data_IF_422598218921
#
_entry.id   IF_422598218921
#
_cell.length_a   1.000
_cell.length_b   1.000
_cell.length_c   1.000
_cell.angle_alpha   90.00
_cell.angle_beta   90.00
_cell.angle_gamma   90.00
#
_symmetry.space_group_name_H-M   'P 1'
#
loop_
_entity.id
_entity.type
_entity.pdbx_description
1 polymer ?
#
# COMPACT_ATOMS: atom_id res chain seq x y z
N UNK A 1 -23.25 -21.81 18.32
CA UNK A 1 -22.67 -21.16 19.95
C UNK A 1 -23.37 -19.66 20.14
N UNK A 2 -25.12 -20.16 19.50
CA UNK A 2 -25.94 -18.78 19.73
C UNK A 2 -26.89 -19.34 21.11
N UNK A 3 -26.31 -19.78 22.28
CA UNK A 3 -27.20 -20.47 22.81
C UNK A 3 -28.50 -20.12 23.38
N UNK A 4 -28.66 -18.71 23.82
CA UNK A 4 -28.98 -17.66 24.35
C UNK A 4 -29.83 -16.44 23.98
N UNK A 5 -29.47 -16.31 22.42
CA UNK A 5 -29.86 -15.17 21.81
C UNK A 5 -31.57 -15.18 21.56
N UNK A 6 -32.26 -13.91 21.22
CA UNK A 6 -33.61 -14.29 20.75
C UNK A 6 -33.78 -15.18 19.11
N UNK A 7 -33.78 -16.39 19.30
CA UNK A 7 -34.12 -16.89 17.64
C UNK A 7 -34.60 -16.27 16.46
N UNK A 8 -35.69 -15.08 16.80
CA UNK A 8 -36.53 -14.30 15.87
C UNK A 8 -35.50 -13.15 15.51
N UNK A 9 -34.79 -12.60 16.64
CA UNK A 9 -33.64 -11.27 16.42
C UNK A 9 -32.70 -11.75 15.31
N UNK A 10 -31.81 -13.22 15.64
CA UNK A 10 -30.78 -13.62 14.91
C UNK A 10 -31.31 -13.75 13.69
N UNK A 11 -32.48 -14.81 13.00
CA UNK A 11 -32.92 -14.82 12.03
C UNK A 11 -33.43 -13.51 11.29
N UNK A 12 -33.31 -12.01 11.85
CA UNK A 12 -33.39 -10.92 11.43
C UNK A 12 -32.55 -10.21 11.06
N UNK A 13 -31.58 -10.07 11.74
CA UNK A 13 -30.04 -10.25 11.72
C UNK A 13 -29.30 -10.52 10.45
N UNK A 14 -29.31 -12.07 10.28
CA UNK A 14 -29.05 -12.69 9.19
C UNK A 14 -29.51 -12.33 7.79
N UNK A 15 -30.59 -12.39 7.99
CA UNK A 15 -31.27 -12.28 6.56
C UNK A 15 -31.66 -10.59 6.02
N UNK A 16 -31.44 -9.33 7.07
CA UNK A 16 -31.84 -8.00 6.62
C UNK A 16 -30.56 -7.61 7.07
N UNK A 17 -30.09 -7.98 7.53
CA UNK A 17 -28.52 -6.86 7.96
C UNK A 17 -27.57 -7.39 7.67
N UNK A 18 -27.02 -8.74 8.10
CA UNK A 18 -25.12 -8.93 7.48
C UNK A 18 -25.34 -9.38 5.71
N UNK A 19 -26.62 -9.55 5.08
CA UNK A 19 -26.42 -9.23 4.01
C UNK A 19 -25.92 -7.90 3.09
N UNK A 20 -26.16 -6.41 3.79
CA UNK A 20 -25.73 -5.54 3.37
C UNK A 20 -24.02 -5.54 3.64
N UNK A 21 -23.56 -6.19 4.01
CA UNK A 21 -21.76 -6.15 3.95
C UNK A 21 -21.45 -7.10 3.10
N UNK A 22 -22.37 -7.65 1.87
CA UNK A 22 -21.57 -7.89 1.19
C UNK A 22 -21.55 -6.85 -0.20
N UNK A 23 -21.13 -5.81 0.14
CA UNK A 23 -20.42 -5.11 -1.01
C UNK A 23 -19.45 -3.96 -0.45
N UNK A 24 -18.96 -4.16 0.94
CA UNK A 24 -17.92 -3.89 1.34
C UNK A 24 -16.67 -4.43 0.74
N UNK A 25 -15.66 -3.56 1.60
CA UNK A 25 -14.22 -4.04 1.52
C UNK A 25 -14.18 -5.16 2.23
N UNK A 26 -12.77 -5.62 2.22
CA UNK A 26 -12.33 -6.81 3.24
C UNK A 26 -12.13 -6.37 4.32
N UNK A 27 -12.17 -5.28 4.78
CA UNK A 27 -11.94 -4.63 5.83
C UNK A 27 -12.68 -4.22 6.73
N UNK A 28 -13.86 -4.28 6.15
CA UNK A 28 -15.29 -3.74 6.55
C UNK A 28 -16.25 -4.85 6.17
N UNK A 29 -16.19 -5.70 5.50
CA UNK A 29 -17.18 -7.13 4.86
C UNK A 29 -17.23 -7.87 5.87
N UNK A 30 -18.18 -9.33 5.41
CA UNK A 30 -19.29 -10.43 6.05
C UNK A 30 -17.97 -11.00 7.68
N UNK A 31 -16.80 -11.36 7.01
CA UNK A 31 -16.13 -11.70 7.75
C UNK A 31 -15.72 -10.71 9.53
N UNK A 32 -15.33 -9.43 8.93
CA UNK A 32 -14.52 -8.63 9.71
C UNK A 32 -16.29 -8.23 10.77
N UNK A 33 -17.39 -8.23 9.95
CA UNK A 33 -18.53 -8.29 11.44
C UNK A 33 -19.05 -9.49 12.08
N UNK A 34 -18.80 -10.33 11.57
CA UNK A 34 -18.85 -11.94 12.36
C UNK A 34 -17.82 -12.27 13.39
N UNK A 35 -16.51 -11.46 13.43
CA UNK A 35 -15.60 -11.60 14.12
C UNK A 35 -15.90 -10.51 15.17
N UNK A 36 -16.67 -9.15 14.96
CA UNK A 36 -17.33 -8.25 16.17
C UNK A 36 -18.03 -8.82 16.87
N UNK A 37 -19.27 -9.60 15.77
CA UNK A 37 -20.37 -10.03 16.72
C UNK A 37 -20.23 -10.94 17.89
N UNK A 38 -18.99 -11.56 17.04
CA UNK A 38 -18.59 -13.44 18.22
C UNK A 38 -17.76 -12.44 19.36
N UNK A 39 -16.65 -11.94 19.16
CA UNK A 39 -16.15 -10.82 20.06
C UNK A 39 -16.87 -10.10 21.04
N UNK A 40 -17.88 -9.39 20.93
CA UNK A 40 -18.77 -8.77 21.32
C UNK A 40 -19.60 -9.57 22.35
N UNK A 41 -20.23 -10.68 21.98
CA UNK A 41 -20.96 -11.66 22.56
C UNK A 41 -20.07 -12.53 23.50
N UNK A 42 -18.62 -12.50 23.61
CA UNK A 42 -18.01 -12.50 24.71
C UNK A 42 -17.54 -11.77 25.72
N UNK A 43 -17.42 -10.56 25.27
CA UNK A 43 -17.74 -9.49 26.30
C UNK A 43 -19.09 -9.24 26.82
N UNK A 44 -20.03 -9.55 26.49
CA UNK A 44 -21.30 -9.35 26.98
C UNK A 44 -21.08 -10.08 28.16
N UNK A 45 -20.49 -11.49 28.13
CA UNK A 45 -21.02 -12.58 29.12
C UNK A 45 -20.00 -12.16 30.12
N UNK A 46 -18.66 -11.17 29.88
CA UNK A 46 -18.03 -10.48 31.13
C UNK A 46 -18.98 -10.01 31.95
N UNK A 47 -19.34 -8.59 30.57
CA UNK A 47 -19.76 -7.51 31.83
C UNK A 47 -21.41 -7.31 32.07
N UNK A 48 -21.80 -8.47 31.95
CA UNK A 48 -23.31 -8.60 32.21
C UNK A 48 -24.34 -8.03 32.06
N UNK A 49 -23.57 -7.60 30.77
CA UNK A 49 -24.55 -6.74 29.40
C UNK A 49 -25.94 -7.43 28.52
N UNK A 50 -26.82 -6.70 28.25
CA UNK A 50 -27.94 -7.36 27.85
C UNK A 50 -27.44 -7.84 25.80
N UNK A 51 -27.42 -9.27 25.94
CA UNK A 51 -26.92 -10.23 25.03
C UNK A 51 -27.69 -9.49 23.40
N UNK A 52 -28.73 -9.47 23.76
CA UNK A 52 -29.61 -9.40 22.48
C UNK A 52 -29.13 -7.84 21.37
N UNK A 53 -29.10 -6.37 22.98
CA UNK A 53 -28.39 -5.84 22.84
C UNK A 53 -27.03 -5.59 21.84
N UNK A 54 -26.34 -6.04 22.78
CA UNK A 54 -24.95 -6.48 22.01
C UNK A 54 -24.83 -7.18 20.49
N UNK A 55 -25.56 -7.58 20.43
CA UNK A 55 -25.71 -8.35 19.09
C UNK A 55 -25.82 -7.22 18.02
N UNK A 56 -26.89 -6.34 18.57
CA UNK A 56 -27.56 -5.59 17.35
C UNK A 56 -26.54 -4.54 17.34
N UNK A 57 -26.24 -4.03 18.24
CA UNK A 57 -25.14 -3.27 18.12
C UNK A 57 -23.94 -3.98 17.11
N UNK A 58 -23.34 -5.06 17.59
CA UNK A 58 -22.36 -5.31 16.96
C UNK A 58 -22.48 -5.41 15.64
N UNK A 59 -23.78 -5.63 14.75
CA UNK A 59 -24.24 -5.92 13.52
C UNK A 59 -24.54 -5.10 12.49
N UNK A 60 -24.63 -3.76 13.55
CA UNK A 60 -25.04 -2.20 13.12
C UNK A 60 -23.65 -0.98 12.91
N UNK A 61 -22.90 -1.50 13.05
CA UNK A 61 -21.53 -0.97 14.00
C UNK A 61 -20.90 -0.14 12.53
N UNK A 62 -21.13 -0.76 11.33
CA UNK A 62 -20.01 -0.16 10.33
C UNK A 62 -21.00 -0.18 9.09
N UNK A 63 -22.49 -0.43 9.38
CA UNK A 63 -23.68 0.13 8.71
C UNK A 63 -23.76 1.03 7.26
N UNK A 64 -23.05 2.31 7.92
CA UNK A 64 -22.16 3.40 7.82
C UNK A 64 -21.76 3.60 6.92
N UNK A 65 -20.40 2.18 6.43
CA UNK A 65 -19.86 2.59 5.42
C UNK A 65 -20.05 2.44 3.77
N UNK A 66 -21.65 2.06 3.60
CA UNK A 66 -22.34 2.56 2.43
C UNK A 66 -22.17 4.04 1.98
N UNK A 67 -21.69 5.22 3.07
CA UNK A 67 -21.50 6.29 2.84
C UNK A 67 -20.10 6.79 3.07
N UNK A 68 -19.50 8.09 3.36
CA UNK A 68 -17.94 8.36 3.49
C UNK A 68 -17.91 7.79 4.67
N UNK A 69 -16.88 7.38 4.55
CA UNK A 69 -15.81 6.94 5.85
C UNK A 69 -15.89 7.58 7.12
N UNK A 70 -15.65 8.87 6.37
CA UNK A 70 -15.44 10.33 7.94
C UNK A 70 -16.90 10.32 8.86
N UNK A 71 -17.74 9.86 8.50
CA UNK A 71 -18.70 9.77 9.11
C UNK A 71 -19.91 8.67 9.51
N UNK A 72 -19.36 7.56 8.78
CA UNK A 72 -19.53 6.18 8.74
C UNK A 72 -20.44 6.28 10.48
N UNK A 73 -19.83 5.54 11.43
CA UNK A 73 -20.29 5.71 12.78
C UNK A 73 -21.46 6.87 13.15
N UNK A 74 -21.56 7.93 12.72
CA UNK A 74 -22.94 8.69 13.18
C UNK A 74 -23.87 8.34 12.31
N UNK A 75 -23.67 8.07 10.87
CA UNK A 75 -24.65 6.99 9.72
C UNK A 75 -24.96 5.68 10.20
N UNK A 76 -24.02 5.54 11.02
CA UNK A 76 -24.98 3.30 11.44
C UNK A 76 -25.32 3.66 12.54
N UNK A 77 -25.33 4.76 13.51
CA UNK A 77 -26.30 5.38 14.47
C UNK A 77 -27.66 5.63 14.31
N UNK A 78 -27.31 6.50 12.83
CA UNK A 78 -28.93 6.63 12.63
C UNK A 78 -29.71 5.62 11.42
N UNK A 79 -28.90 5.04 10.98
CA UNK A 79 -29.70 3.79 10.65
C UNK A 79 -29.88 2.66 11.12
N UNK A 80 -29.38 2.35 12.71
CA UNK A 80 -30.13 1.74 13.29
C UNK A 80 -31.09 2.13 14.22
N UNK A 81 -31.13 3.57 14.68
CA UNK A 81 -32.35 4.19 15.14
C UNK A 81 -33.35 4.60 14.65
N UNK A 82 -33.67 4.75 13.02
CA UNK A 82 -34.49 4.89 12.38
C UNK A 82 -35.06 3.12 11.48
N UNK A 83 -34.16 1.93 12.34
CA UNK A 83 -35.11 0.73 11.96
C UNK A 83 -36.52 0.44 13.20
N UNK A 84 -37.02 1.15 12.27
CA UNK A 84 -38.41 0.87 12.85
C UNK A 84 -38.72 -0.64 13.57
N UNK A 85 -38.39 -1.66 12.84
CA UNK A 85 -38.31 -3.17 13.03
C UNK A 85 -37.72 -3.54 14.76
N UNK A 86 -36.76 -2.64 14.71
CA UNK A 86 -36.21 -3.23 16.09
C UNK A 86 -37.10 -2.67 17.59
N UNK A 87 -38.16 -2.12 17.53
CA UNK A 87 -39.16 -2.05 18.19
C UNK A 87 -40.09 -2.99 18.66
N UNK A 88 -39.94 -4.35 18.12
CA UNK A 88 -40.51 -5.73 18.06
C UNK A 88 -39.47 -6.30 19.48
N UNK A 89 -39.03 -5.55 19.64
CA UNK A 89 -37.46 -6.35 20.85
C UNK A 89 -37.14 -5.62 21.47
N UNK A 90 -36.96 -4.19 21.95
CA UNK A 90 -36.19 -3.09 22.22
C UNK A 90 -37.19 -2.08 22.58
N UNK A 91 -37.51 -1.17 23.63
CA UNK A 91 -38.06 0.08 24.05
C UNK A 91 -37.17 1.14 23.09
N UNK A 92 -38.02 2.26 23.55
CA UNK A 92 -36.93 3.27 22.81
C UNK A 92 -35.68 3.90 23.38
N UNK A 93 -35.81 3.83 24.93
CA UNK A 93 -34.49 4.08 25.48
C UNK A 93 -33.12 3.29 25.06
N UNK A 94 -33.69 1.59 24.93
CA UNK A 94 -32.65 0.69 24.76
C UNK A 94 -32.53 0.66 23.51
N UNK A 95 -33.15 1.50 22.31
CA UNK A 95 -32.90 1.73 21.30
C UNK A 95 -31.84 3.03 20.86
N UNK A 96 -32.01 3.64 21.75
CA UNK A 96 -31.39 5.15 22.12
C UNK A 96 -29.69 4.79 22.49
N UNK A 97 -29.36 3.86 23.61
CA UNK A 97 -28.40 3.39 24.16
C UNK A 97 -27.59 2.59 23.14
N UNK A 98 -27.91 2.03 22.01
CA UNK A 98 -27.96 1.27 21.29
C UNK A 98 -26.92 1.62 20.06
N UNK A 99 -27.87 3.16 19.39
CA UNK A 99 -27.30 4.07 18.75
C UNK A 99 -26.07 4.84 18.92
N UNK A 100 -26.00 5.10 20.65
CA UNK A 100 -25.10 5.83 20.91
C UNK A 100 -23.75 4.66 21.35
N UNK A 101 -24.17 3.79 21.27
CA UNK A 101 -23.01 2.74 21.68
C UNK A 101 -22.02 2.40 20.04
N UNK A 102 -23.27 2.62 18.65
CA UNK A 102 -22.64 2.49 17.34
C UNK A 102 -21.63 3.75 16.80
N UNK A 103 -22.20 4.73 17.48
CA UNK A 103 -21.63 6.27 17.47
C UNK A 103 -20.34 6.16 18.42
N UNK A 104 -20.13 5.12 19.40
CA UNK A 104 -19.05 5.51 19.88
C UNK A 104 -18.16 4.16 19.36
N UNK A 105 -18.55 2.99 18.73
CA UNK A 105 -17.35 2.12 18.05
C UNK A 105 -16.18 2.45 17.88
N UNK A 106 -15.99 4.05 17.76
CA UNK A 106 -14.70 4.28 16.50
C UNK A 106 -13.15 4.38 17.70
N UNK A 107 -12.59 3.08 17.40
CA UNK A 107 -11.69 2.85 17.77
C UNK A 107 -10.34 4.26 17.51
N UNK A 108 -9.94 5.23 17.10
CA UNK A 108 -9.70 5.95 17.61
C UNK A 108 -10.42 7.27 17.68
N UNK A 109 -10.99 7.60 18.51
CA UNK A 109 -11.74 8.52 19.65
C UNK A 109 -10.80 8.25 20.88
N UNK A 110 -10.62 9.39 21.41
CA UNK A 110 -9.67 9.56 22.69
C UNK A 110 -11.42 9.38 23.82
N UNK A 111 -12.37 10.13 23.59
CA UNK A 111 -13.19 9.98 24.32
C UNK A 111 -13.90 8.63 24.95
N UNK A 112 -14.11 8.68 26.14
CA UNK A 112 -14.71 7.61 26.71
C UNK A 112 -15.40 7.35 26.47
N UNK A 113 -16.45 6.07 25.69
CA UNK A 113 -17.70 5.68 25.53
C UNK A 113 -18.62 5.81 26.13
N UNK A 114 -20.09 6.48 25.91
CA UNK A 114 -20.97 6.49 26.91
C UNK A 114 -21.49 5.64 27.66
N UNK A 115 -21.55 4.53 27.39
CA UNK A 115 -22.65 2.82 27.70
C UNK A 115 -21.48 1.72 27.59
N UNK A 116 -21.61 0.80 28.48
CA UNK A 116 -21.43 -0.34 28.38
C UNK A 116 -21.15 -0.77 27.07
N UNK A 117 -22.27 -0.67 26.67
CA UNK A 117 -22.26 -1.52 25.17
C UNK A 117 -21.14 -0.57 24.10
N UNK A 118 -21.47 0.36 24.23
CA UNK A 118 -20.36 1.32 23.91
C UNK A 118 -18.37 0.92 23.77
N UNK A 119 -18.52 0.37 25.37
CA UNK A 119 -17.07 0.42 25.73
C UNK A 119 -17.14 -1.09 24.83
N UNK A 120 -18.36 -1.75 24.89
CA UNK A 120 -18.03 -3.51 24.32
C UNK A 120 -17.86 -3.33 22.80
N UNK A 121 -18.56 -2.68 22.11
CA UNK A 121 -18.39 -3.07 20.74
C UNK A 121 -16.65 -1.83 20.14
N UNK A 122 -15.93 -0.77 20.94
CA UNK A 122 -15.11 -0.18 20.58
C UNK A 122 -13.79 -1.44 21.15
N UNK A 123 -13.96 -2.26 21.92
CA UNK A 123 -13.13 -3.09 22.42
C UNK A 123 -13.08 -4.13 21.17
N UNK A 124 -14.65 -4.68 21.25
CA UNK A 124 -14.61 -6.06 20.05
C UNK A 124 -14.18 -5.54 18.53
N UNK A 125 -14.43 -4.37 18.35
CA UNK A 125 -13.60 -4.04 16.73
C UNK A 125 -12.01 -4.17 16.55
N UNK A 126 -11.86 -4.41 17.73
CA UNK A 126 -10.50 -3.77 17.59
C UNK A 126 -9.89 -4.89 17.49
N UNK A 127 -8.61 -5.35 16.44
CA UNK A 127 -7.93 -6.75 16.93
C UNK A 127 -6.77 -6.63 16.99
N UNK A 128 -6.48 -7.22 18.24
CA UNK A 128 -5.12 -7.01 18.90
C UNK A 128 -4.54 -8.61 19.33
N UNK A 129 -4.51 -10.16 18.16
CA UNK A 129 -4.14 -10.80 18.10
C UNK A 129 -2.33 -10.09 17.85
N UNK A 130 -1.51 -10.61 18.46
CA UNK A 130 -0.46 -10.32 18.34
C UNK A 130 0.57 -9.94 17.40
N UNK A 131 0.39 -11.28 16.12
CA UNK A 131 1.24 -11.26 14.93
C UNK A 131 0.10 -10.35 14.12
N UNK A 132 -1.12 -10.25 14.37
CA UNK A 132 -1.63 -9.12 13.19
C UNK A 132 -1.13 -8.00 13.49
N UNK A 133 -1.15 -7.23 15.16
CA UNK A 133 -0.65 -6.38 15.51
C UNK A 133 0.94 -6.08 14.87
N UNK A 134 1.71 -6.73 15.08
CA UNK A 134 3.02 -6.72 14.86
C UNK A 134 3.43 -6.48 13.39
N UNK A 135 2.64 -7.22 12.54
CA UNK A 135 2.87 -7.32 10.60
C UNK A 135 2.12 -6.09 10.35
N UNK A 136 0.89 -5.51 10.66
CA UNK A 136 0.27 -4.36 10.60
C UNK A 136 1.54 -3.59 11.23
N UNK A 137 2.32 -3.78 11.87
CA UNK A 137 3.10 -1.97 12.29
C UNK A 137 4.48 -1.91 11.40
N UNK A 138 4.84 -3.36 10.88
CA UNK A 138 5.87 -3.68 10.08
C UNK A 138 5.64 -3.46 8.75
N UNK A 139 4.62 -3.58 8.14
CA UNK A 139 3.84 -3.02 6.89
C UNK A 139 3.68 -1.54 6.71
N UNK A 140 3.72 -0.86 8.18
CA UNK A 140 3.09 0.42 7.77
C UNK A 140 4.79 1.07 8.11
N UNK A 141 5.67 0.80 8.63
CA UNK A 141 7.03 0.92 8.41
C UNK A 141 7.60 0.78 7.26
N UNK A 142 7.48 -0.23 6.06
CA UNK A 142 8.05 -0.47 4.71
C UNK A 142 7.39 0.38 3.98
N UNK A 143 6.18 0.47 3.66
CA UNK A 143 4.95 1.38 3.14
C UNK A 143 5.95 2.61 3.20
N UNK A 144 5.47 3.23 4.54
CA UNK A 144 6.06 4.39 4.78
C UNK A 144 7.80 5.07 4.07
N UNK A 145 8.40 3.88 4.08
CA UNK A 145 9.89 4.07 3.99
C UNK A 145 10.70 2.87 3.34
N UNK A 146 10.35 2.66 2.08
CA UNK A 146 10.09 1.15 1.05
C UNK A 146 11.57 1.23 1.29
N UNK A 147 12.83 1.76 0.71
CA UNK A 147 14.16 2.01 0.91
C UNK A 147 14.74 2.25 1.71
N UNK A 148 14.06 2.22 3.16
CA UNK A 148 15.22 2.64 3.95
C UNK A 148 16.05 1.50 4.77
N UNK A 149 16.84 1.31 4.96
CA UNK A 149 18.14 0.37 6.11
C UNK A 149 16.64 -0.41 6.81
N UNK A 150 17.13 -1.47 6.77
CA UNK A 150 16.62 -2.54 8.21
C UNK A 150 16.60 -1.97 9.57
N UNK A 151 17.66 -1.56 9.71
CA UNK A 151 17.89 -0.75 10.90
C UNK A 151 16.99 0.33 11.49
N UNK A 152 16.90 0.86 10.39
CA UNK A 152 15.51 2.53 10.16
C UNK A 152 14.15 1.78 10.56
N UNK A 153 13.80 0.79 9.45
CA UNK A 153 12.49 0.34 9.87
C UNK A 153 12.36 -0.75 11.20
N UNK A 154 13.33 -0.98 11.47
CA UNK A 154 13.30 -1.91 13.11
C UNK A 154 12.88 -0.06 14.22
N UNK A 155 13.52 0.83 13.93
CA UNK A 155 13.51 2.08 14.97
C UNK A 155 12.61 2.76 14.67
N UNK A 156 11.95 2.77 13.53
CA UNK A 156 10.53 3.18 12.91
C UNK A 156 9.27 2.26 13.58
N UNK A 157 9.21 1.06 13.37
CA UNK A 157 8.59 -0.21 14.08
C UNK A 157 8.10 -0.06 15.70
N UNK A 158 9.49 0.08 16.16
CA UNK A 158 9.63 -0.09 17.47
C UNK A 158 9.16 1.54 18.48
N UNK A 159 9.20 2.15 17.48
CA UNK A 159 8.20 3.68 18.05
C UNK A 159 7.02 3.54 18.00
N UNK A 160 6.73 3.22 16.85
CA UNK A 160 5.11 3.24 16.57
C UNK A 160 4.34 2.09 17.56
N UNK A 161 5.06 1.05 17.83
CA UNK A 161 4.15 -0.72 18.68
C UNK A 161 4.42 0.93 20.11
N UNK A 162 5.41 0.83 20.30
CA UNK A 162 5.50 1.79 22.09
C UNK A 162 5.14 2.83 22.14
N UNK A 163 4.31 3.94 21.19
CA UNK A 163 3.90 4.89 21.38
C UNK A 163 2.13 4.55 21.30
N UNK A 164 1.52 3.65 20.40
CA UNK A 164 0.45 3.40 20.24
C UNK A 164 -0.04 2.07 21.60
N UNK A 165 0.70 1.43 21.53
CA UNK A 165 0.67 -0.10 22.71
C UNK A 165 1.46 -0.35 23.60
N UNK A 166 2.17 0.75 23.85
CA UNK A 166 3.23 0.28 24.69
C UNK A 166 2.48 0.52 26.20
N UNK A 167 3.54 0.04 27.43
CA UNK A 167 2.42 0.72 29.06
C UNK A 167 2.07 2.05 28.99
N UNK A 168 3.06 3.17 28.45
CA UNK A 168 2.07 4.50 28.09
C UNK A 168 1.73 4.75 26.98
N UNK A 169 1.36 3.53 26.56
CA UNK A 169 0.83 4.14 24.91
C UNK A 169 -0.80 4.49 24.74
N UNK A 170 -0.94 5.41 23.65
CA UNK A 170 -2.69 5.98 24.14
C UNK A 170 -3.50 5.14 23.83
N UNK A 171 -3.29 3.31 23.30
CA UNK A 171 -4.54 2.33 23.15
C UNK A 171 -5.44 2.31 24.60
N UNK A 172 -5.93 2.71 24.66
CA UNK A 172 -7.16 2.61 25.64
C UNK A 172 -8.60 1.83 25.81
N UNK A 173 -8.12 0.30 26.34
CA UNK A 173 -9.12 -0.83 26.80
C UNK A 173 -10.14 -0.33 28.05
N UNK A 174 -11.72 -0.92 27.57
CA UNK A 174 -12.76 -0.58 28.62
C UNK A 174 -13.07 -1.22 29.28
N UNK A 175 -12.89 -2.67 29.01
CA UNK A 175 -13.40 -3.61 29.94
C UNK A 175 -12.00 -4.75 30.79
N UNK A 176 -12.03 -4.28 31.78
CA UNK A 176 -11.02 -5.25 32.70
C UNK A 176 -10.87 -6.84 32.38
N UNK A 177 -10.02 -7.39 32.57
CA UNK A 177 -9.92 -8.80 32.27
C UNK A 177 -10.43 -9.31 30.97
N UNK A 178 -10.92 -8.69 30.15
CA UNK A 178 -11.74 -9.10 28.62
C UNK A 178 -10.16 -9.80 27.64
N UNK A 179 -10.97 -10.62 26.59
CA UNK A 179 -9.38 -10.91 26.17
C UNK A 179 -8.68 -9.91 25.39
N UNK A 180 -9.43 -8.94 25.06
CA UNK A 180 -8.30 -7.86 24.66
C UNK A 180 -7.30 -7.38 25.34
N UNK A 181 -7.85 -7.54 26.30
CA UNK A 181 -6.75 -6.79 27.80
C UNK A 181 -5.71 -7.89 27.66
N UNK A 182 -6.04 -9.12 28.00
CA UNK A 182 -5.18 -10.79 27.82
C UNK A 182 -4.05 -10.03 26.84
N UNK A 183 -4.73 -9.98 25.91
CA UNK A 183 -3.99 -9.97 24.25
C UNK A 183 -2.82 -8.92 24.51
N UNK A 184 -3.89 -7.35 24.79
CA UNK A 184 -2.93 -6.44 24.94
C UNK A 184 -1.59 -6.55 26.30
N UNK A 185 -1.83 -7.59 26.79
CA UNK A 185 -0.62 -7.71 28.13
C UNK A 185 0.56 -8.52 27.23
N UNK A 186 -0.04 -9.11 26.65
CA UNK A 186 0.22 -10.46 25.78
C UNK A 186 1.83 -9.41 24.33
N UNK A 187 1.38 -8.38 23.95
CA UNK A 187 1.69 -7.20 23.28
C UNK A 187 2.63 -6.51 24.26
N UNK A 188 2.25 -6.42 25.36
CA UNK A 188 2.82 -5.60 26.33
C UNK A 188 4.77 -6.00 27.03
N UNK A 189 3.96 -7.56 26.56
CA UNK A 189 5.14 -8.09 27.58
C UNK A 189 6.29 -8.23 26.17
N UNK A 190 5.92 -8.45 25.13
CA UNK A 190 6.98 -8.53 23.67
C UNK A 190 7.83 -7.62 23.80
N UNK A 191 6.87 -6.46 24.06
CA UNK A 191 7.00 -5.01 24.01
C UNK A 191 7.96 -4.44 25.10
N UNK A 192 7.99 -4.77 26.17
CA UNK A 192 8.79 -4.36 27.33
C UNK A 192 10.18 -5.77 27.20
N UNK A 193 10.65 -6.55 26.32
CA UNK A 193 11.97 -7.01 25.80
C UNK A 193 12.30 -7.03 24.45
N UNK A 194 13.34 -5.99 24.37
CA UNK A 194 13.76 -5.88 22.97
C UNK A 194 14.21 -6.85 22.66
N UNK A 195 14.80 -7.87 23.00
CA UNK A 195 15.38 -8.95 22.33
C UNK A 195 14.11 -9.77 21.95
N UNK A 196 13.13 -9.90 22.83
CA UNK A 196 12.10 -10.71 21.93
C UNK A 196 11.23 -9.78 20.82
N UNK A 197 10.96 -8.49 21.14
CA UNK A 197 10.39 -7.54 19.78
C UNK A 197 11.30 -7.81 18.68
N UNK A 198 12.64 -7.64 19.15
CA UNK A 198 13.39 -7.72 17.72
C UNK A 198 13.45 -9.28 16.81
N UNK A 199 13.40 -10.55 17.86
CA UNK A 199 13.14 -11.50 17.03
C UNK A 199 11.96 -11.57 16.24
N UNK A 200 10.72 -11.26 16.68
CA UNK A 200 9.24 -10.95 16.11
C UNK A 200 9.35 -10.14 14.91
N UNK A 201 10.57 -8.89 15.38
CA UNK A 201 10.23 -8.27 13.72
C UNK A 201 11.22 -8.79 12.35
N UNK A 202 12.54 -9.54 13.18
CA UNK A 202 13.39 -10.11 11.89
C UNK A 202 12.52 -11.03 11.21
N UNK A 203 11.26 -12.18 12.25
CA UNK A 203 10.95 -13.06 11.60
C UNK A 203 9.75 -12.54 10.75
N UNK A 204 9.21 -11.69 10.99
CA UNK A 204 7.73 -11.18 10.23
C UNK A 204 8.39 -10.24 9.12
N UNK A 205 9.41 -9.14 9.47
CA UNK A 205 10.19 -8.57 8.16
C UNK A 205 10.84 -9.76 6.97
N UNK A 206 10.90 -10.81 7.33
CA UNK A 206 11.85 -11.74 6.67
C UNK A 206 10.94 -12.84 5.95
N UNK A 207 9.22 -12.54 6.24
CA UNK A 207 8.31 -13.35 5.56
C UNK A 207 7.77 -12.24 4.66
N UNK A 208 7.78 -10.81 5.41
CA UNK A 208 7.10 -9.77 4.13
C UNK A 208 7.88 -9.35 3.30
N UNK A 209 8.96 -10.04 3.45
CA UNK A 209 9.97 -9.22 2.43
C UNK A 209 10.93 -10.53 1.88
N UNK A 210 10.66 -11.81 1.73
CA UNK A 210 10.96 -12.47 1.06
C UNK A 210 10.93 -12.87 -0.32
N UNK A 211 10.33 -12.06 -0.72
CA UNK A 211 10.13 -12.22 -2.13
C UNK A 211 10.61 -11.23 -3.06
N UNK A 212 11.00 -9.65 -1.96
CA UNK A 212 11.75 -8.86 -2.77
C UNK A 212 13.46 -9.49 -2.91
N UNK A 213 13.73 -8.88 -4.30
CA UNK A 213 14.66 -8.90 -4.48
C UNK A 213 16.02 -7.91 -4.32
N UNK A 214 17.27 -8.38 -4.26
CA UNK A 214 17.91 -7.01 -3.79
C UNK A 214 18.61 -6.72 -5.50
N UNK A 215 19.54 -5.97 -5.08
CA UNK A 215 20.29 -5.16 -6.38
C UNK A 215 21.05 -6.08 -7.21
N UNK A 216 21.40 -6.89 -6.30
CA UNK A 216 22.40 -8.40 -7.48
C UNK A 216 21.91 -9.32 -8.17
N UNK A 217 20.40 -9.64 -7.52
CA UNK A 217 19.54 -10.76 -8.07
C UNK A 217 18.92 -9.78 -9.08
N UNK A 218 18.72 -8.41 -8.95
CA UNK A 218 18.22 -7.38 -10.22
C UNK A 218 18.65 -7.59 -10.98
N UNK A 219 20.35 -6.90 -10.99
CA UNK A 219 21.07 -6.82 -12.12
C UNK A 219 21.31 -7.99 -12.77
N UNK A 220 21.33 -8.99 -12.00
CA UNK A 220 21.86 -10.91 -12.62
C UNK A 220 20.38 -10.73 -13.78
N UNK A 221 19.41 -10.60 -13.03
CA UNK A 221 17.94 -10.50 -14.16
C UNK A 221 18.81 -9.58 -15.34
N UNK A 222 18.88 -7.90 -15.47
CA UNK A 222 19.11 -7.63 -16.25
C UNK A 222 20.35 -8.09 -17.40
N UNK A 223 21.02 -9.00 -16.83
CA UNK A 223 21.99 -9.45 -17.87
C UNK A 223 21.66 -10.63 -18.26
N UNK A 224 20.74 -12.03 -17.59
CA UNK A 224 19.96 -12.83 -18.28
C UNK A 224 18.91 -12.58 -19.47
N UNK A 225 18.14 -11.19 -19.24
CA UNK A 225 17.70 -10.63 -20.30
C UNK A 225 18.53 -10.24 -21.33
N UNK A 226 19.17 -9.85 -21.49
CA UNK A 226 20.46 -9.57 -22.51
C UNK A 226 20.75 -10.85 -22.99
N UNK A 227 21.12 -11.98 -22.43
CA UNK A 227 21.28 -13.37 -22.80
C UNK A 227 20.40 -14.01 -23.61
N UNK A 228 19.09 -14.11 -23.46
CA UNK A 228 17.77 -14.05 -23.78
C UNK A 228 17.65 -13.39 -24.89
N UNK A 229 18.16 -12.04 -25.12
CA UNK A 229 17.98 -10.99 -26.36
C UNK A 229 18.90 -11.72 -27.45
N UNK A 230 19.83 -11.83 -27.25
CA UNK A 230 20.85 -12.31 -28.10
C UNK A 230 20.51 -13.80 -28.84
N UNK A 231 20.03 -14.48 -27.86
CA UNK A 231 19.28 -15.70 -28.34
C UNK A 231 18.20 -15.94 -29.52
N UNK A 232 17.34 -14.66 -29.23
CA UNK A 232 16.20 -13.99 -30.31
C UNK A 232 16.35 -13.22 -31.41
N UNK A 233 17.66 -13.19 -31.21
CA UNK A 233 18.14 -12.45 -33.04
C UNK A 233 17.83 -10.99 -32.21
N UNK A 234 17.73 -10.44 -31.06
CA UNK A 234 17.98 -9.11 -30.44
C UNK A 234 19.21 -8.99 -30.48
N UNK A 235 19.77 -7.65 -30.18
CA UNK A 235 20.91 -7.28 -29.56
C UNK A 235 21.38 -7.48 -27.92
N UNK A 236 22.45 -7.41 -27.60
CA UNK A 236 23.03 -7.95 -26.16
C UNK A 236 23.04 -6.95 -25.22
N UNK A 237 21.63 -6.60 -25.03
CA UNK A 237 21.00 -5.17 -24.40
C UNK A 237 19.64 -6.18 -23.57
N UNK A 238 20.06 -5.76 -21.97
CA UNK A 238 18.51 -6.23 -21.04
C UNK A 238 18.34 -5.07 -20.28
N UNK A 239 16.78 -4.92 -19.81
CA UNK A 239 16.95 -3.67 -18.51
C UNK A 239 15.56 -3.95 -17.85
N UNK A 240 15.85 -3.75 -17.08
CA UNK A 240 14.12 -3.64 -15.72
C UNK A 240 14.32 -2.25 -14.66
N UNK A 241 13.37 -2.21 -14.28
CA UNK A 241 12.66 -1.39 -13.50
C UNK A 241 12.48 -1.59 -12.75
N UNK A 242 12.83 -1.20 -11.31
CA UNK A 242 12.17 -1.98 -9.64
C UNK A 242 12.25 -0.96 -8.90
N UNK A 243 11.14 -1.08 -8.36
CA UNK A 243 10.91 0.00 -6.81
C UNK A 243 10.86 -1.27 -5.84
N UNK A 244 11.74 -0.46 -4.52
CA UNK A 244 12.01 -1.66 -3.28
C UNK A 244 12.02 -3.09 -3.47
N UNK A 245 12.85 -3.39 -4.36
CA UNK A 245 13.05 -4.94 -4.96
C UNK A 245 11.52 -5.87 -5.29
N UNK A 246 10.70 -4.80 -5.97
CA UNK A 246 9.56 -5.35 -6.34
C UNK A 246 9.87 -4.74 -8.27
N UNK A 247 10.11 -5.94 -9.35
CA UNK A 247 10.35 -5.61 -10.49
C UNK A 247 8.82 -4.96 -11.08
N UNK A 248 8.62 -3.47 -11.53
CA UNK A 248 7.85 -3.06 -12.33
C UNK A 248 7.70 -3.79 -13.63
N UNK A 249 9.06 -3.54 -14.65
CA UNK A 249 8.72 -3.80 -15.92
C UNK A 249 10.27 -4.56 -16.53
N UNK A 250 10.26 -5.30 -17.58
CA UNK A 250 11.47 -5.91 -17.71
C UNK A 250 11.83 -6.00 -19.45
N UNK A 251 12.62 -5.54 -20.41
CA UNK A 251 12.93 -5.34 -21.41
C UNK A 251 14.12 -5.52 -21.78
N UNK A 252 14.00 -6.45 -23.06
CA UNK A 252 15.40 -6.41 -24.26
C UNK A 252 15.26 -5.75 -24.81
N UNK A 253 16.75 -5.57 -25.88
CA UNK A 253 16.88 -4.46 -27.09
C UNK A 253 15.99 -5.82 -28.20
N UNK A 254 15.23 -4.55 -28.88
CA UNK A 254 14.35 -5.27 -29.67
C UNK A 254 13.96 -4.80 -31.43
N UNK A 255 15.45 -4.10 -31.58
CA UNK A 255 15.78 -3.01 -32.34
C UNK A 255 15.15 -3.80 -33.92
N UNK A 256 16.19 -4.76 -34.18
CA UNK A 256 16.06 -5.57 -35.50
C UNK A 256 14.36 -6.36 -35.31
N UNK A 257 14.17 -6.84 -34.40
CA UNK A 257 12.81 -7.16 -34.37
C UNK A 257 11.45 -6.87 -34.89
N UNK A 258 11.88 -5.39 -34.01
CA UNK A 258 10.09 -4.51 -34.21
C UNK A 258 10.39 -3.71 -35.56
N UNK A 259 11.77 -3.69 -35.80
CA UNK A 259 12.33 -2.54 -36.84
C UNK A 259 11.74 -0.98 -36.31
N UNK A 260 12.44 -1.16 -35.18
CA UNK A 260 12.50 0.61 -34.04
C UNK A 260 13.48 0.83 -33.73
N UNK A 261 14.68 1.68 -34.28
CA UNK A 261 15.80 2.40 -33.87
C UNK A 261 15.96 2.57 -32.30
N UNK A 262 14.23 2.91 -32.24
CA UNK A 262 14.52 3.34 -30.14
C UNK A 262 14.31 2.02 -29.50
N UNK A 263 13.93 0.97 -29.78
CA UNK A 263 13.73 0.07 -29.09
C UNK A 263 14.48 -0.61 -28.68
N UNK A 264 15.67 0.30 -27.90
CA UNK A 264 16.55 -0.07 -26.78
C UNK A 264 15.75 -0.56 -25.56
N UNK A 265 16.52 -1.26 -24.89
CA UNK A 265 16.12 -2.48 -23.96
C UNK A 265 15.70 -0.89 -22.42
N UNK A 266 16.55 -0.13 -22.55
CA UNK A 266 16.24 0.78 -21.06
C UNK A 266 14.73 1.51 -21.53
N UNK A 267 14.63 1.99 -22.86
CA UNK A 267 13.62 2.49 -23.62
C UNK A 267 12.61 1.68 -23.35
N UNK A 268 12.59 0.84 -23.72
CA UNK A 268 11.57 -0.22 -23.89
C UNK A 268 10.77 -0.54 -22.52
N UNK A 269 11.73 -0.79 -21.33
CA UNK A 269 11.22 -0.85 -19.98
C UNK A 269 10.79 0.15 -19.43
N UNK A 270 11.29 1.63 -19.62
CA UNK A 270 10.45 2.72 -19.56
C UNK A 270 9.10 2.43 -20.00
N UNK A 271 8.98 2.43 -21.18
CA UNK A 271 7.55 2.70 -21.85
C UNK A 271 6.81 1.49 -21.13
N UNK A 272 7.22 0.33 -20.64
CA UNK A 272 6.47 -0.66 -20.26
C UNK A 272 6.09 -0.11 -18.55
N UNK A 273 7.38 0.16 -17.82
CA UNK A 273 6.89 0.67 -16.55
C UNK A 273 5.68 1.98 -16.19
N UNK A 274 5.75 2.94 -17.33
CA UNK A 274 5.10 4.35 -17.56
C UNK A 274 3.59 3.66 -17.83
N UNK A 275 3.46 2.36 -18.79
CA UNK A 275 2.20 1.68 -19.02
C UNK A 275 1.69 0.93 -17.39
N UNK A 276 2.73 -0.04 -17.17
CA UNK A 276 1.83 -0.69 -15.78
C UNK A 276 1.56 0.06 -14.50
N UNK A 277 2.23 1.87 -14.47
CA UNK A 277 1.92 2.55 -13.12
C UNK A 277 1.17 3.73 -13.65
N UNK A 278 0.31 3.65 -15.06
CA UNK A 278 -0.39 4.71 -15.41
C UNK A 278 0.22 6.35 -15.25
N UNK A 279 1.83 6.27 -15.46
CA UNK A 279 2.33 7.35 -15.15
C UNK A 279 3.40 7.99 -16.43
N UNK A 280 3.69 9.29 -16.08
CA UNK A 280 4.98 9.44 -17.07
C UNK A 280 5.98 9.81 -16.27
N UNK A 281 6.05 10.10 -15.18
CA UNK A 281 6.73 9.77 -14.37
C UNK A 281 7.37 8.58 -12.85
N UNK A 282 8.31 8.62 -13.41
CA UNK A 282 9.00 7.29 -12.31
C UNK A 282 10.10 7.50 -11.69
N UNK A 283 9.91 8.44 -11.04
CA UNK A 283 10.35 9.10 -9.34
C UNK A 283 10.08 7.55 -8.42
N UNK A 284 11.14 7.46 -7.41
CA UNK A 284 11.46 6.41 -6.75
C UNK A 284 11.51 5.07 -7.43
N UNK A 285 11.56 4.85 -8.50
CA UNK A 285 12.08 4.08 -9.41
C UNK A 285 13.55 3.78 -9.86
N UNK A 286 14.30 2.26 -9.99
CA UNK A 286 15.70 2.34 -10.16
C UNK A 286 15.73 1.31 -11.15
N UNK A 287 16.61 2.11 -12.01
CA UNK A 287 16.34 1.15 -13.73
C UNK A 287 18.23 0.05 -13.73
N UNK A 288 18.13 -0.74 -13.72
CA UNK A 288 19.17 -1.72 -14.09
C UNK A 288 18.93 -2.38 -15.33
N UNK A 289 20.54 -1.87 -16.13
CA UNK A 289 20.34 -2.37 -17.95
C UNK A 289 21.80 -3.18 -17.12
N UNK A 290 22.26 -4.25 -18.34
CA UNK A 290 23.12 -4.74 -18.41
C UNK A 290 24.26 -4.27 -18.79
N UNK A 291 24.48 -3.07 -19.80
CA UNK A 291 25.45 -1.89 -19.84
C UNK A 291 25.14 -0.14 -19.87
N UNK A 292 25.81 0.55 -19.66
CA UNK A 292 25.83 1.71 -19.39
C UNK A 292 24.81 2.60 -20.54
N UNK A 293 23.75 3.05 -20.47
CA UNK A 293 22.83 3.91 -21.20
C UNK A 293 23.95 4.62 -22.14
N UNK A 294 23.24 4.52 -23.63
CA UNK A 294 23.76 5.38 -24.80
C UNK A 294 22.91 6.74 -24.34
N UNK A 295 23.51 7.44 -25.64
CA UNK A 295 23.07 8.91 -24.90
C UNK A 295 21.10 8.88 -25.13
N UNK A 296 20.77 8.04 -26.33
CA UNK A 296 19.61 8.22 -26.54
C UNK A 296 18.90 7.62 -25.12
N UNK A 297 18.92 6.59 -24.31
CA UNK A 297 18.96 5.70 -23.16
C UNK A 297 19.18 6.51 -22.23
N UNK A 298 20.13 7.51 -21.69
CA UNK A 298 20.35 8.30 -20.48
C UNK A 298 19.30 9.40 -20.59
N UNK A 299 18.99 10.25 -21.71
CA UNK A 299 17.96 11.06 -22.02
C UNK A 299 16.41 10.69 -21.36
N UNK A 300 16.03 9.63 -22.03
CA UNK A 300 14.96 8.72 -21.56
C UNK A 300 14.87 8.77 -20.11
N UNK A 301 15.76 7.96 -19.14
CA UNK A 301 16.15 7.77 -17.99
C UNK A 301 15.83 9.50 -16.92
N UNK A 302 16.14 9.93 -17.77
CA UNK A 302 16.64 11.79 -17.28
C UNK A 302 15.14 12.22 -17.21
N UNK A 303 14.05 12.07 -18.40
CA UNK A 303 13.03 12.08 -19.06
C UNK A 303 11.97 11.51 -17.93
N UNK A 304 11.98 10.59 -17.94
CA UNK A 304 11.28 9.37 -16.84
C UNK A 304 11.66 9.82 -15.06
N UNK A 305 12.28 10.57 -14.89
CA UNK A 305 12.77 10.98 -13.61
C UNK A 305 13.19 9.75 -12.93
N UNK A 306 13.81 8.56 -13.19
CA UNK A 306 14.11 8.05 -12.24
C UNK A 306 15.03 8.32 -11.42
N UNK A 307 15.36 7.68 -10.19
CA UNK A 307 16.36 8.57 -9.07
C UNK A 307 17.91 7.81 -9.12
N UNK A 308 17.78 6.28 -9.88
CA UNK A 308 19.26 6.07 -10.03
C UNK A 308 19.40 5.20 -11.32
N UNK A 309 20.51 5.34 -11.43
CA UNK A 309 20.73 4.01 -13.12
C UNK A 309 22.01 3.04 -12.45
N UNK A 310 21.62 2.13 -12.22
CA UNK A 310 22.45 0.26 -11.99
C UNK A 310 23.17 -0.36 -13.15
N UNK A 311 23.99 0.00 -13.88
CA UNK A 311 24.64 -0.97 -15.06
C UNK A 311 25.66 -1.79 -14.92
N UNK A 312 25.76 -2.64 -15.79
CA UNK A 312 27.01 -3.80 -15.38
C UNK A 312 27.96 -3.56 -16.79
N UNK A 313 27.81 -3.88 -18.02
CA UNK A 313 28.75 -3.51 -18.98
C UNK A 313 29.03 -2.21 -19.31
N UNK A 314 30.50 -1.67 -19.69
CA UNK A 314 30.36 -0.03 -19.88
C UNK A 314 30.22 0.31 -21.40
N UNK A 315 30.06 1.38 -21.94
CA UNK A 315 30.01 2.18 -23.14
C UNK A 315 31.45 1.44 -23.77
N UNK A 316 32.05 1.43 -23.47
CA UNK A 316 33.78 0.65 -24.07
C UNK A 316 33.56 -0.79 -24.09
N UNK A 317 32.84 -1.48 -23.49
CA UNK A 317 32.23 -2.83 -23.56
C UNK A 317 31.51 -2.87 -24.97
N UNK A 318 30.12 -2.10 -24.99
CA UNK A 318 29.71 -2.01 -26.16
C UNK A 318 30.35 -1.71 -27.84
N UNK A 319 31.16 -0.69 -27.49
CA UNK A 319 32.27 -0.55 -28.54
C UNK A 319 33.14 -1.25 -29.20
N UNK A 320 33.65 -1.71 -28.18
CA UNK A 320 34.57 -3.02 -28.33
C UNK A 320 33.98 -4.36 -29.42
N UNK A 321 32.54 -4.55 -29.43
CA UNK A 321 31.62 -5.35 -30.24
C UNK A 321 31.09 -4.91 -31.35
N UNK A 322 31.32 -3.43 -31.46
CA UNK A 322 30.64 -2.82 -33.02
C UNK A 322 29.86 -2.00 -32.67
N UNK A 323 29.10 -1.37 -31.49
CA UNK A 323 27.89 -0.80 -31.12
C UNK A 323 28.85 0.62 -31.37
N UNK A 324 27.98 1.71 -31.37
CA UNK A 324 28.04 3.28 -31.83
C UNK A 324 28.19 4.01 -30.26
N UNK A 325 27.53 3.75 -28.95
CA UNK A 325 27.78 4.11 -27.63
C UNK A 325 28.53 4.93 -27.45
N UNK A 326 30.01 4.86 -27.41
CA UNK A 326 30.93 5.78 -27.42
C UNK A 326 30.99 6.40 -28.38
N UNK A 327 30.55 6.35 -29.66
CA UNK A 327 30.87 7.21 -30.66
C UNK A 327 29.98 8.35 -30.63
N UNK A 328 28.54 7.96 -30.32
CA UNK A 328 27.01 9.30 -29.70
C UNK A 328 27.92 10.04 -28.44
N UNK A 329 28.20 9.56 -27.94
CA UNK A 329 28.80 10.43 -26.84
C UNK A 329 30.13 10.96 -27.23
N UNK A 330 30.68 10.62 -28.21
CA UNK A 330 31.84 11.91 -28.48
C UNK A 330 31.59 13.17 -29.54
N UNK A 331 29.86 12.56 -30.31
CA UNK A 331 28.57 13.49 -31.36
C UNK A 331 28.30 14.63 -30.79
N UNK A 332 28.00 14.38 -29.02
CA UNK A 332 27.37 15.09 -28.42
C UNK A 332 28.06 16.28 -27.68
N UNK A 333 29.47 15.73 -27.56
CA UNK A 333 29.87 17.12 -26.89
C UNK A 333 30.58 18.39 -28.34
N UNK A 334 30.04 17.70 -29.61
CA UNK A 334 30.54 18.68 -30.50
C UNK A 334 29.43 20.27 -30.54
N UNK A 335 29.43 21.28 -31.06
CA UNK A 335 28.93 22.20 -31.31
C UNK A 335 28.35 20.91 -32.77
N UNK A 336 26.78 21.71 -33.02
CA UNK A 336 25.80 20.71 -34.23
C UNK A 336 25.91 20.79 -35.03
N UNK A 337 26.63 21.58 -35.81
CA UNK A 337 27.63 22.29 -37.36
C UNK A 337 27.92 21.16 -37.58
N UNK A 338 29.04 20.85 -36.34
CA UNK A 338 30.58 20.04 -36.41
C UNK A 338 30.69 18.40 -36.17
N UNK A 339 29.01 18.14 -36.05
CA UNK A 339 28.88 16.93 -35.61
C UNK A 339 28.71 15.66 -37.03
N UNK A 340 29.47 14.68 -36.56
CA UNK A 340 28.99 13.53 -38.18
C UNK A 340 27.72 14.02 -38.79
N UNK A 341 26.40 14.42 -38.29
CA UNK A 341 25.39 15.03 -39.28
C UNK A 341 25.01 16.59 -38.80
N UNK A 342 25.37 17.22 -39.62
CA UNK A 342 25.83 18.47 -39.66
C UNK A 342 24.12 19.01 -39.09
N UNK A 343 24.41 19.62 -38.20
CA UNK A 343 22.37 20.38 -37.64
C UNK A 343 22.93 21.57 -38.02
N UNK A 344 21.51 22.23 -39.00
CA UNK A 344 21.53 23.98 -38.84
C UNK A 344 19.86 24.32 -38.60
N UNK A 345 20.15 25.82 -38.59
CA UNK A 345 18.93 26.35 -37.75
C UNK A 345 17.83 27.08 -38.78
N UNK A 346 16.90 26.16 -38.72
CA UNK A 346 15.77 27.35 -40.08
C UNK A 346 14.88 27.62 -39.57
N UNK A 347 13.92 28.55 -39.86
CA UNK A 347 12.65 29.12 -39.46
C UNK A 347 12.30 29.25 -38.14
N UNK A 348 13.22 29.51 -37.39
CA UNK A 348 13.50 29.86 -35.81
C UNK A 348 11.88 31.05 -35.03
N UNK A 349 11.99 31.89 -35.69
CA UNK A 349 11.20 32.77 -35.31
C UNK A 349 9.90 32.44 -35.47
N UNK A 350 9.43 31.82 -36.46
CA UNK A 350 8.05 31.04 -36.48
C UNK A 350 7.89 29.80 -35.80
N UNK A 351 8.75 29.03 -35.30
CA UNK A 351 8.53 27.70 -34.57
C UNK A 351 8.66 28.10 -32.68
N UNK A 352 8.70 29.52 -32.82
CA UNK A 352 9.14 29.85 -31.32
C UNK A 352 7.39 30.00 -30.85
N UNK A 353 6.15 30.41 -31.95
CA UNK A 353 4.83 30.48 -31.38
C UNK A 353 4.52 29.30 -30.57
N UNK A 354 4.51 28.11 -30.71
CA UNK A 354 4.21 27.37 -30.03
C UNK A 354 5.19 27.15 -28.81
N UNK A 355 5.91 27.82 -28.39
CA UNK A 355 6.29 27.92 -26.99
C UNK A 355 5.64 29.05 -26.16
N UNK A 356 5.92 30.02 -27.41
CA UNK A 356 4.59 30.96 -26.28
C UNK A 356 3.14 30.61 -26.19
N UNK A 357 2.45 30.16 -27.10
CA UNK A 357 1.37 29.30 -26.49
C UNK A 357 0.87 28.12 -25.55
N UNK A 358 2.09 27.39 -24.98
CA UNK A 358 2.70 26.88 -24.04
C UNK A 358 3.16 27.53 -23.06
N UNK A 359 3.42 28.52 -22.90
CA UNK A 359 3.94 29.56 -21.72
C UNK A 359 2.29 30.16 -21.29
N UNK A 360 1.71 30.65 -21.98
CA UNK A 360 0.54 31.41 -21.71
C UNK A 360 -0.83 30.21 -21.54
N UNK A 361 -0.91 28.96 -21.78
CA UNK A 361 -2.09 27.86 -21.20
C UNK A 361 -1.70 27.69 -20.08
N UNK A 362 -2.54 27.63 -19.29
CA UNK A 362 -2.90 27.57 -17.62
C UNK A 362 -3.21 26.18 -17.65
N UNK A 363 -4.05 25.29 -18.39
CA UNK A 363 -4.18 24.20 -18.19
C UNK A 363 -2.87 22.84 -18.65
N UNK A 364 -1.69 23.72 -18.95
CA UNK A 364 -0.57 22.81 -19.20
C UNK A 364 -0.57 21.97 -17.77
N UNK A 365 0.03 20.37 -18.46
CA UNK A 365 0.95 19.32 -17.66
C UNK A 365 2.48 19.76 -17.79
N UNK A 366 3.00 19.97 -16.78
CA UNK A 366 4.07 19.60 -16.89
C UNK A 366 4.79 18.31 -16.78
N UNK A 367 6.01 18.07 -17.46
CA UNK A 367 6.46 16.81 -17.34
C UNK A 367 8.31 16.90 -17.89
#
# INVERSE_FOLDING_TARGET
MIQNANLDLVAFVEQQILPRYATFDKAHGLIHVQRVINNSLELAQITGANRNMVYIVAAYHDLGMEGPRAIHHLTGGKILQNDARLRKWFSAEQIRIMREAVEDHRASSSRTPRSIYGKIIAEADRDLEPEIVFTRAIQFAIENSPNAPVDKLWQQFKRHIHEKYGRNGYISLWIPNSPNARKLENIRFSIDNEETLKSIFDRIYLQETSHLMNNEQLMQRAIELSIESVANGGGPFGALIARNGEIIAEASNSVTLSNDPTAHAEVSAIRKACQNLGTFNLSGCVIFTSCEPCPMCLGAIYWARLDKILYANTRKDAAAIGFDDEFLYKELALQPQYRSKPSETIMRSAALVAFEQWQKKSDKTEY
#
